data_IF_918092327494
#
_entry.id   IF_918092327494
#
_cell.length_a   1.000
_cell.length_b   1.000
_cell.length_c   1.000
_cell.angle_alpha   90.00
_cell.angle_beta   90.00
_cell.angle_gamma   90.00
#
_symmetry.space_group_name_H-M   'P 1'
#
loop_
_entity.id
_entity.type
_entity.pdbx_description
1 polymer ?
#
# COMPACT_ATOMS: atom_id res chain seq x y z
N UNK A 1 36.07 34.58 86.83
CA UNK A 1 36.52 34.14 88.18
C UNK A 1 36.49 32.43 87.08
N UNK A 2 37.75 31.81 87.42
CA UNK A 2 38.15 30.74 86.85
C UNK A 2 37.39 29.56 85.41
N UNK A 3 38.06 29.93 84.68
CA UNK A 3 39.07 28.43 84.36
C UNK A 3 38.52 27.37 84.13
N UNK A 4 38.79 26.85 82.38
CA UNK A 4 38.94 25.67 81.93
C UNK A 4 37.95 24.15 82.11
N UNK A 5 37.98 23.36 81.53
CA UNK A 5 38.58 22.58 79.96
C UNK A 5 37.76 21.38 79.45
N UNK A 6 38.43 21.22 78.13
CA UNK A 6 37.84 19.77 77.91
C UNK A 6 36.88 19.27 77.95
N UNK A 7 36.47 19.24 75.98
CA UNK A 7 36.47 17.79 75.72
C UNK A 7 35.31 16.47 75.94
N UNK A 8 34.43 16.79 74.96
CA UNK A 8 34.42 14.90 74.34
C UNK A 8 33.58 15.09 72.98
N UNK A 9 34.22 14.16 71.60
CA UNK A 9 33.89 14.53 70.52
C UNK A 9 32.28 13.53 70.20
N UNK A 10 31.46 13.93 70.02
CA UNK A 10 30.56 13.10 69.25
C UNK A 10 29.68 13.47 68.59
N UNK A 11 30.09 12.62 67.24
CA UNK A 11 29.46 12.73 65.75
C UNK A 11 28.18 12.92 65.79
N UNK A 12 27.33 13.77 65.17
CA UNK A 12 25.74 13.73 65.17
C UNK A 12 25.74 13.98 63.60
N UNK A 13 25.64 13.60 62.55
CA UNK A 13 25.20 13.59 61.20
C UNK A 13 23.94 14.33 61.37
N UNK A 14 24.11 15.65 60.84
CA UNK A 14 22.72 16.66 59.79
C UNK A 14 22.35 15.69 58.71
N UNK A 15 21.20 15.75 58.71
CA UNK A 15 20.85 14.75 57.84
C UNK A 15 20.06 16.24 56.98
N UNK A 16 21.22 16.26 55.91
CA UNK A 16 20.14 17.13 55.02
C UNK A 16 19.32 16.35 54.21
N UNK A 17 17.97 17.31 54.24
CA UNK A 17 17.23 17.07 53.22
C UNK A 17 17.65 17.29 51.86
N UNK A 18 17.64 16.02 51.32
CA UNK A 18 17.22 15.82 50.32
C UNK A 18 16.04 15.57 48.70
N UNK A 19 15.85 17.15 48.56
CA UNK A 19 14.76 16.93 47.94
C UNK A 19 14.90 16.51 46.64
N UNK A 20 14.61 14.82 46.32
CA UNK A 20 14.80 14.35 44.87
C UNK A 20 13.34 14.87 44.39
N UNK A 21 13.61 15.48 43.35
CA UNK A 21 12.54 15.58 42.24
C UNK A 21 12.15 14.90 41.14
N UNK A 22 12.19 13.40 41.75
CA UNK A 22 11.67 12.26 40.85
C UNK A 22 11.21 12.91 39.58
N UNK A 23 11.43 13.70 38.33
CA UNK A 23 10.48 13.59 37.15
C UNK A 23 10.44 12.28 37.00
N UNK A 24 9.05 12.23 37.29
CA UNK A 24 7.66 11.65 36.50
C UNK A 24 7.70 11.22 35.30
N UNK A 25 8.80 10.66 35.01
CA UNK A 25 8.70 10.81 32.93
C UNK A 25 7.19 10.41 33.06
N UNK A 26 6.03 10.84 32.36
CA UNK A 26 4.91 10.41 31.73
C UNK A 26 5.18 10.22 30.52
N UNK A 27 5.41 8.89 30.87
CA UNK A 27 5.20 8.00 29.34
C UNK A 27 3.89 8.03 28.53
N UNK A 28 3.78 9.07 28.16
CA UNK A 28 2.50 9.97 27.40
C UNK A 28 2.56 8.26 26.03
N UNK A 29 1.85 7.53 26.94
CA UNK A 29 1.25 6.53 26.08
C UNK A 29 0.35 7.24 24.87
N UNK A 30 1.10 6.89 23.69
CA UNK A 30 0.89 7.22 22.60
C UNK A 30 -0.10 6.16 22.50
N UNK A 31 -1.25 6.60 22.08
CA UNK A 31 -2.41 6.07 21.36
C UNK A 31 -2.80 5.71 20.19
N UNK A 32 -2.32 4.82 19.90
CA UNK A 32 -2.50 4.10 18.61
C UNK A 32 -0.92 3.37 17.73
N UNK A 33 -0.75 2.14 18.49
CA UNK A 33 -0.22 0.92 17.53
C UNK A 33 1.50 1.79 16.60
N UNK A 34 2.58 1.66 17.50
CA UNK A 34 3.69 1.55 16.85
C UNK A 34 4.46 2.89 16.64
N UNK A 35 5.74 2.66 16.20
CA UNK A 35 6.48 3.73 15.91
C UNK A 35 6.01 4.59 14.74
N UNK A 36 6.55 5.74 14.57
CA UNK A 36 6.33 6.23 13.00
C UNK A 36 6.35 6.50 11.89
N UNK A 37 7.52 5.86 11.76
CA UNK A 37 8.11 5.22 11.09
C UNK A 37 8.96 4.13 11.41
N UNK A 38 9.56 3.51 10.44
CA UNK A 38 11.33 2.73 10.36
C UNK A 38 12.49 3.74 9.48
N UNK A 39 13.56 3.47 9.71
CA UNK A 39 14.39 3.45 8.57
C UNK A 39 15.26 2.70 7.91
N UNK A 40 15.01 1.44 8.04
CA UNK A 40 14.98 0.58 7.37
C UNK A 40 13.31 -0.61 7.62
N UNK A 41 12.97 -1.68 6.62
CA UNK A 41 12.14 -2.63 6.87
C UNK A 41 13.15 -4.31 6.54
N UNK A 42 13.91 -5.04 7.63
CA UNK A 42 14.92 -5.89 7.41
C UNK A 42 13.99 -7.62 7.46
N UNK A 43 12.64 -7.20 7.54
CA UNK A 43 11.59 -8.86 7.41
C UNK A 43 10.20 -7.95 6.32
N UNK A 44 9.45 -9.14 5.96
CA UNK A 44 8.31 -9.26 5.92
C UNK A 44 7.02 -8.80 6.67
N UNK A 45 7.81 -9.12 8.38
CA UNK A 45 6.62 -8.67 9.02
C UNK A 45 6.65 -7.74 9.74
N UNK A 46 8.04 -6.65 9.53
CA UNK A 46 8.03 -5.26 9.57
C UNK A 46 7.13 -4.37 8.58
N UNK A 47 7.34 -4.99 7.42
CA UNK A 47 6.82 -4.19 6.27
C UNK A 47 4.86 -4.91 6.66
N UNK A 48 4.26 -5.90 7.08
CA UNK A 48 3.18 -5.85 7.32
C UNK A 48 2.50 -5.04 8.53
N UNK A 49 3.71 -4.67 9.53
CA UNK A 49 3.32 -4.06 10.76
C UNK A 49 2.83 -2.64 10.34
N UNK A 50 3.87 -2.34 8.96
CA UNK A 50 3.72 -0.33 8.71
C UNK A 50 2.40 -0.67 7.33
N UNK A 51 1.97 -1.94 7.14
CA UNK A 51 1.44 -1.62 6.02
C UNK A 51 0.05 -1.08 6.20
N UNK A 52 -0.91 -1.03 5.03
CA UNK A 52 -2.17 -1.15 5.11
C UNK A 52 -2.63 -1.48 4.15
N UNK A 53 -3.84 -1.97 3.83
CA UNK A 53 -4.85 -2.86 2.84
C UNK A 53 -5.48 -1.70 2.31
N UNK A 54 -5.96 -1.29 1.12
CA UNK A 54 -7.38 -0.46 0.51
C UNK A 54 -8.14 -1.80 0.25
N UNK A 55 -9.16 -1.62 1.15
CA UNK A 55 -10.56 -2.35 1.10
C UNK A 55 -11.88 -2.24 -0.01
N UNK A 56 -11.43 -1.17 -0.82
CA UNK A 56 -12.61 -0.10 -1.84
C UNK A 56 -11.99 -0.45 -3.09
N UNK A 57 -10.99 -1.17 -3.33
CA UNK A 57 -10.15 -1.40 -4.41
C UNK A 57 -10.29 -2.75 -4.95
N UNK A 58 -10.72 -3.57 -6.10
CA UNK A 58 -11.00 -4.96 -6.57
C UNK A 58 -10.20 -5.58 -6.28
N UNK A 59 -8.53 -5.22 -5.57
CA UNK A 59 -7.75 -6.46 -5.45
C UNK A 59 -7.14 -5.52 -3.78
N UNK A 60 -6.77 -6.34 -2.84
CA UNK A 60 -6.13 -5.82 -1.42
C UNK A 60 -4.50 -5.54 -2.58
N UNK A 61 -3.87 -4.70 -1.52
CA UNK A 61 -2.45 -3.94 -2.33
C UNK A 61 -1.80 -3.73 -0.69
N UNK A 62 -1.36 -4.60 -0.03
CA UNK A 62 -1.13 -4.18 0.91
C UNK A 62 0.32 -3.00 0.80
N UNK A 63 0.35 -1.94 1.18
CA UNK A 63 1.46 -1.12 0.87
C UNK A 63 1.86 -0.36 2.30
N UNK A 64 2.72 0.40 1.85
CA UNK A 64 3.49 1.16 3.04
C UNK A 64 4.13 2.46 2.00
N UNK A 65 4.18 3.87 2.53
CA UNK A 65 4.47 5.05 2.54
C UNK A 65 5.35 5.02 2.86
N UNK A 66 6.71 5.98 1.70
CA UNK A 66 8.05 6.15 2.11
C UNK A 66 8.26 7.22 1.61
N UNK A 67 9.23 8.09 2.76
CA UNK A 67 9.66 9.59 2.18
C UNK A 67 11.17 9.27 2.11
N UNK A 68 11.77 9.81 1.54
CA UNK A 68 13.42 10.18 1.14
C UNK A 68 13.67 11.83 1.22
N UNK A 69 13.92 11.91 2.72
CA UNK A 69 14.26 13.07 2.60
C UNK A 69 15.94 13.26 2.03
N UNK A 70 16.29 13.99 0.88
CA UNK A 70 17.17 14.36 0.38
C UNK A 70 18.31 15.15 0.82
N UNK A 71 17.92 16.11 1.48
CA UNK A 71 18.42 16.84 2.20
C UNK A 71 19.42 16.21 3.65
N UNK A 72 18.68 15.37 4.24
CA UNK A 72 19.37 14.51 5.52
C UNK A 72 20.18 12.78 4.51
N UNK A 73 20.74 13.22 3.72
CA UNK A 73 21.80 12.32 3.28
C UNK A 73 21.00 11.07 2.90
N UNK A 74 20.14 11.70 1.41
CA UNK A 74 19.06 10.85 1.03
C UNK A 74 18.08 9.69 2.43
N UNK A 75 17.92 10.03 3.38
CA UNK A 75 17.25 9.05 4.59
C UNK A 75 15.81 9.13 4.34
N UNK A 76 15.98 7.64 4.45
CA UNK A 76 14.22 7.16 4.20
C UNK A 76 13.53 7.10 5.55
N UNK A 77 12.62 7.45 5.26
CA UNK A 77 11.35 6.85 6.04
C UNK A 77 10.57 5.90 5.73
N UNK A 78 10.62 5.03 5.77
CA UNK A 78 8.83 3.78 5.99
C UNK A 78 7.78 4.36 6.64
N UNK A 79 7.15 4.95 6.27
CA UNK A 79 5.98 5.60 6.99
C UNK A 79 5.23 4.65 7.62
N UNK A 80 4.40 4.60 8.90
CA UNK A 80 3.46 3.69 9.42
C UNK A 80 2.45 4.16 9.02
N UNK A 81 1.62 2.99 7.68
CA UNK A 81 0.58 3.68 7.03
C UNK A 81 -0.56 3.58 7.85
N UNK A 82 -0.98 2.90 9.00
CA UNK A 82 -1.70 2.65 9.41
C UNK A 82 -2.07 3.90 10.09
N UNK A 83 -1.29 4.92 10.53
CA UNK A 83 -1.01 6.24 11.33
C UNK A 83 -1.02 7.25 10.61
N UNK A 84 -0.79 7.35 9.19
CA UNK A 84 -0.63 8.40 8.94
C UNK A 84 -1.23 8.69 7.71
N UNK A 85 -2.14 8.41 6.78
CA UNK A 85 -2.62 8.21 5.57
C UNK A 85 -1.89 8.83 4.47
N UNK A 86 -1.75 10.02 4.38
CA UNK A 86 -0.67 10.63 3.24
C UNK A 86 0.52 11.18 3.48
N UNK A 87 1.53 11.14 2.75
CA UNK A 87 2.96 11.84 2.82
C UNK A 87 2.83 13.15 3.61
N UNK A 88 2.29 14.14 2.90
CA UNK A 88 1.58 15.29 4.09
C UNK A 88 1.68 15.04 4.79
N UNK A 89 0.70 14.12 5.81
CA UNK A 89 0.43 14.18 6.77
C UNK A 89 1.43 13.98 8.16
N UNK A 90 2.70 12.83 7.34
CA UNK A 90 3.56 12.53 7.58
C UNK A 90 4.83 13.50 8.17
N UNK A 91 5.13 14.17 6.92
CA UNK A 91 6.17 15.18 6.81
C UNK A 91 5.89 16.46 7.36
N UNK A 92 4.21 17.14 8.08
CA UNK A 92 3.89 17.83 8.80
C UNK A 92 3.92 17.50 10.12
N UNK A 93 3.77 15.91 10.62
CA UNK A 93 3.26 15.92 12.07
C UNK A 93 4.65 15.42 12.89
N UNK A 94 5.59 15.21 11.65
CA UNK A 94 6.96 15.21 11.58
C UNK A 94 8.15 15.97 11.81
N UNK A 95 7.42 17.37 11.54
CA UNK A 95 7.91 18.98 11.31
C UNK A 95 9.42 18.85 10.51
N UNK A 96 9.44 17.72 9.10
CA UNK A 96 10.25 18.08 8.11
C UNK A 96 9.97 18.41 7.65
N UNK A 97 8.76 19.58 7.38
CA UNK A 97 8.12 20.46 6.41
C UNK A 97 7.25 21.52 7.19
N UNK A 98 6.71 22.63 7.35
CA UNK A 98 5.53 22.92 7.70
C UNK A 98 4.73 23.55 6.39
N UNK A 99 5.12 23.30 4.86
CA UNK A 99 4.79 23.22 3.89
C UNK A 99 3.35 23.20 3.50
N UNK A 100 2.32 23.65 2.80
CA UNK A 100 0.86 22.79 2.94
C UNK A 100 0.51 23.39 1.74
N UNK A 101 -1.08 22.77 1.22
CA UNK A 101 -1.54 23.61 0.41
C UNK A 101 -0.47 23.36 -1.44
N UNK A 102 -0.81 24.35 -2.36
CA UNK A 102 0.02 23.89 -3.32
C UNK A 102 1.24 23.85 -3.35
N UNK A 103 1.76 24.54 -2.27
CA UNK A 103 3.47 25.17 -1.90
C UNK A 103 3.85 23.23 -1.75
N UNK A 104 3.07 22.64 -1.10
CA UNK A 104 3.61 21.14 -0.62
C UNK A 104 3.95 20.43 -1.97
N UNK A 105 2.24 20.87 -2.49
CA UNK A 105 2.48 19.81 -4.15
C UNK A 105 3.48 20.46 -5.10
N UNK A 106 3.40 21.38 -5.34
CA UNK A 106 4.55 21.94 -6.48
C UNK A 106 5.94 21.72 -6.17
N UNK A 107 6.18 21.66 -4.77
CA UNK A 107 7.83 21.04 -4.26
C UNK A 107 7.78 19.88 -4.21
N UNK A 108 6.66 19.13 -3.90
CA UNK A 108 7.43 17.20 -3.71
C UNK A 108 6.89 16.78 -5.28
N UNK A 109 5.77 17.34 -5.90
CA UNK A 109 5.32 16.24 -7.16
C UNK A 109 5.98 16.85 -8.39
N UNK A 110 5.73 18.30 -8.71
CA UNK A 110 6.19 18.72 -9.89
C UNK A 110 7.49 19.56 -10.10
N UNK A 111 8.22 20.03 -9.09
CA UNK A 111 9.83 20.59 -9.17
C UNK A 111 10.56 19.54 -9.36
N UNK A 112 11.73 19.50 -10.04
CA UNK A 112 12.33 18.31 -10.26
C UNK A 112 13.60 18.44 -8.90
N UNK A 113 13.73 19.79 -8.45
CA UNK A 113 14.89 19.70 -7.47
C UNK A 113 13.92 19.82 -6.09
N UNK A 114 13.36 18.96 -5.85
CA UNK A 114 12.60 18.51 -4.73
C UNK A 114 13.26 18.23 -3.54
N UNK A 115 13.07 18.73 -2.43
CA UNK A 115 13.53 17.98 -0.96
C UNK A 115 13.20 16.30 -0.65
N UNK A 116 12.06 16.49 -0.72
CA UNK A 116 11.12 14.95 -0.45
C UNK A 116 10.72 14.32 -2.14
N UNK A 117 11.53 12.87 -1.48
CA UNK A 117 10.77 12.29 -3.01
C UNK A 117 9.99 10.95 -2.13
N UNK A 118 8.47 11.24 -2.41
CA UNK A 118 6.95 10.37 -1.80
C UNK A 118 6.58 9.37 -2.45
N UNK A 119 7.18 8.22 -2.48
CA UNK A 119 6.66 7.20 -2.79
C UNK A 119 6.03 6.32 -2.43
N UNK A 120 5.87 4.96 -2.90
CA UNK A 120 4.77 4.11 -2.22
C UNK A 120 5.37 2.92 -2.47
N UNK A 121 5.48 1.53 -1.35
CA UNK A 121 5.48 0.05 -1.16
C UNK A 121 4.96 -0.40 -1.17
N UNK A 122 4.81 -1.46 -2.23
CA UNK A 122 3.66 -2.47 -2.79
C UNK A 122 3.52 -3.79 -2.80
N UNK A 123 2.88 -4.64 -2.26
CA UNK A 123 3.07 -5.70 -2.30
C UNK A 123 2.43 -6.93 -3.96
N UNK A 124 3.04 -7.06 -5.47
CA UNK A 124 2.18 -6.97 -6.36
C UNK A 124 2.18 -8.54 -6.31
N UNK A 125 0.42 -9.34 -5.78
CA UNK A 125 0.33 -10.62 -5.73
C UNK A 125 0.53 -11.11 -7.29
N UNK A 126 -0.11 -10.91 -8.01
CA UNK A 126 -0.01 -11.76 -9.35
C UNK A 126 1.46 -11.67 -10.05
N UNK A 127 2.13 -10.61 -9.89
CA UNK A 127 3.96 -11.33 -10.24
C UNK A 127 4.50 -11.68 -9.19
N UNK A 128 4.33 -11.71 -7.97
CA UNK A 128 4.86 -11.86 -6.81
C UNK A 128 6.22 -11.28 -6.71
N UNK A 129 5.78 -10.05 -6.87
CA UNK A 129 7.12 -8.66 -6.33
C UNK A 129 6.56 -8.06 -4.94
N UNK A 130 8.03 -7.02 -4.92
CA UNK A 130 7.52 -6.16 -4.12
C UNK A 130 7.88 -5.18 -5.14
N UNK A 131 6.90 -3.91 -5.33
CA UNK A 131 6.99 -2.71 -6.27
C UNK A 131 7.33 -1.40 -5.48
N UNK A 132 8.24 -0.50 -5.80
CA UNK A 132 7.67 0.92 -5.75
C UNK A 132 7.32 1.69 -6.60
N UNK A 133 6.47 2.87 -6.21
CA UNK A 133 5.53 3.56 -7.22
C UNK A 133 5.49 4.86 -6.45
N UNK A 134 5.26 5.95 -7.61
CA UNK A 134 4.68 7.22 -7.62
C UNK A 134 3.56 7.47 -8.28
N UNK A 135 3.01 8.44 -7.44
CA UNK A 135 1.43 8.93 -7.88
C UNK A 135 1.71 8.94 -9.43
N UNK A 136 0.09 8.85 -10.02
CA UNK A 136 0.72 9.62 -11.50
C UNK A 136 0.49 10.58 -12.28
N UNK A 137 0.16 11.32 -11.80
CA UNK A 137 0.60 12.68 -11.64
C UNK A 137 2.00 13.82 -11.08
N UNK A 138 3.39 12.76 -10.46
CA UNK A 138 3.97 13.09 -10.32
C UNK A 138 5.14 12.74 -11.26
N UNK A 139 5.50 14.31 -11.70
CA UNK A 139 6.68 14.53 -12.41
C UNK A 139 8.00 14.25 -11.82
N UNK A 140 8.10 12.89 -11.33
CA UNK A 140 9.45 12.65 -10.80
C UNK A 140 10.60 12.29 -12.36
N UNK A 141 11.53 12.78 -11.95
CA UNK A 141 12.56 12.98 -13.48
C UNK A 141 13.47 11.13 -12.91
N UNK A 142 14.10 11.25 -13.83
CA UNK A 142 14.60 9.53 -14.09
C UNK A 142 15.85 8.78 -12.66
N UNK A 143 16.59 10.40 -12.64
CA UNK A 143 17.69 10.03 -11.53
C UNK A 143 16.90 10.25 -10.44
N UNK A 144 15.67 10.72 -10.17
CA UNK A 144 15.11 10.06 -8.75
C UNK A 144 14.66 9.01 -8.62
N UNK A 145 14.14 8.13 -9.92
CA UNK A 145 13.75 6.95 -9.95
C UNK A 145 14.83 6.04 -9.54
N UNK A 146 15.96 6.30 -9.99
CA UNK A 146 17.24 5.45 -9.73
C UNK A 146 17.66 5.65 -8.02
N UNK A 147 17.70 6.65 -7.93
CA UNK A 147 18.19 7.07 -6.20
C UNK A 147 16.79 6.45 -5.48
N UNK A 148 15.72 6.58 -5.99
CA UNK A 148 14.88 5.92 -5.21
C UNK A 148 15.29 4.40 -4.90
N UNK A 149 15.26 4.02 -6.24
CA UNK A 149 15.52 1.88 -6.28
C UNK A 149 17.25 1.58 -5.72
N UNK A 150 18.36 2.69 -5.55
CA UNK A 150 19.07 2.36 -4.89
C UNK A 150 19.39 2.55 -3.49
N UNK A 151 18.32 3.20 -2.33
CA UNK A 151 17.70 3.62 -1.32
C UNK A 151 17.51 2.48 -0.91
N UNK A 152 16.24 1.66 -1.76
CA UNK A 152 15.52 1.37 -1.53
C UNK A 152 16.09 -0.26 -1.18
N UNK A 153 17.27 -0.66 -2.37
CA UNK A 153 18.46 -2.15 -2.27
C UNK A 153 19.06 -1.96 -0.93
N UNK A 154 19.43 -1.11 -0.33
CA UNK A 154 20.29 -0.94 0.43
C UNK A 154 19.27 -0.86 2.06
N UNK A 155 17.92 -0.71 2.07
CA UNK A 155 17.31 -0.33 3.57
C UNK A 155 15.61 -1.47 3.32
N UNK A 156 15.55 -2.21 2.12
CA UNK A 156 14.65 -3.05 2.51
C UNK A 156 14.93 -4.49 2.22
N UNK A 157 14.25 -5.38 2.30
CA UNK A 157 14.65 -6.74 2.99
C UNK A 157 14.67 -7.71 1.20
N UNK A 158 14.21 -7.50 0.96
CA UNK A 158 13.50 -8.16 -0.45
C UNK A 158 13.85 -7.19 -1.70
N UNK A 159 13.81 -7.77 -2.98
CA UNK A 159 14.04 -7.00 -4.45
C UNK A 159 13.12 -6.25 -4.63
N UNK A 160 13.11 -5.02 -5.10
CA UNK A 160 11.89 -4.02 -5.52
C UNK A 160 12.02 -3.95 -7.10
N UNK A 161 11.16 -4.13 -7.86
CA UNK A 161 10.82 -3.34 -9.14
C UNK A 161 10.10 -1.86 -9.42
N UNK A 162 10.62 -0.98 -10.00
CA UNK A 162 9.91 -0.05 -10.29
C UNK A 162 8.49 0.16 -11.25
N UNK A 163 7.30 0.74 -10.51
CA UNK A 163 6.41 -0.17 -11.07
C UNK A 163 5.60 1.99 -11.75
N UNK A 164 5.39 2.16 -13.27
CA UNK A 164 6.05 3.15 -14.01
C UNK A 164 3.75 3.15 -13.73
N UNK A 165 3.48 4.49 -12.89
CA UNK A 165 1.97 4.67 -13.31
C UNK A 165 1.67 5.75 -14.41
N UNK A 166 2.35 6.51 -14.83
CA UNK A 166 1.98 7.42 -15.78
C UNK A 166 2.70 6.54 -17.41
N UNK A 167 2.36 7.44 -18.56
CA UNK A 167 3.30 7.41 -19.49
C UNK A 167 4.66 7.32 -19.53
N UNK A 168 4.97 9.40 -18.85
CA UNK A 168 6.35 9.70 -18.71
C UNK A 168 6.85 9.24 -17.76
N UNK A 169 6.37 8.30 -16.85
CA UNK A 169 7.24 7.39 -15.73
C UNK A 169 7.94 6.24 -16.40
N UNK A 170 6.87 5.54 -17.33
CA UNK A 170 7.09 4.54 -18.51
C UNK A 170 8.52 5.38 -19.10
N UNK A 171 8.63 5.94 -19.97
CA UNK A 171 9.44 6.83 -21.13
C UNK A 171 10.41 7.12 -19.87
N UNK A 172 10.42 7.55 -19.01
CA UNK A 172 11.73 8.20 -18.13
C UNK A 172 12.41 6.91 -17.72
N UNK A 173 12.19 5.92 -17.35
CA UNK A 173 12.73 4.61 -16.54
C UNK A 173 12.76 4.09 -17.40
N UNK A 174 12.93 3.84 -18.93
CA UNK A 174 13.06 3.22 -19.70
C UNK A 174 14.67 2.81 -19.97
N UNK A 175 15.01 3.91 -19.87
CA UNK A 175 16.58 4.09 -20.01
C UNK A 175 17.54 3.92 -18.80
N UNK A 176 16.83 3.63 -17.59
CA UNK A 176 17.53 3.61 -15.95
C UNK A 176 18.42 2.30 -16.04
N UNK A 177 20.05 2.73 -16.11
CA UNK A 177 20.57 1.28 -15.75
C UNK A 177 20.49 0.67 -14.76
N UNK A 178 20.32 -0.94 -14.83
CA UNK A 178 19.94 -1.91 -13.73
C UNK A 178 18.35 -1.55 -12.74
N UNK A 179 17.92 -0.91 -13.58
CA UNK A 179 16.33 -0.60 -12.66
C UNK A 179 15.32 -1.56 -13.27
N UNK A 180 15.16 -2.66 -12.32
CA UNK A 180 14.52 -3.82 -12.34
C UNK A 180 12.83 -3.03 -12.47
N UNK A 181 11.94 -3.58 -13.65
CA UNK A 181 10.82 -2.89 -13.95
C UNK A 181 9.46 -3.92 -13.72
N UNK A 182 8.31 -3.21 -13.68
CA UNK A 182 7.25 -4.09 -13.83
C UNK A 182 6.23 -3.24 -13.82
N UNK A 183 5.67 -3.94 -15.28
CA UNK A 183 4.42 -2.82 -15.98
C UNK A 183 2.77 -3.35 -15.50
N UNK A 184 2.22 -2.39 -15.92
CA UNK A 184 0.84 -3.05 -15.44
C UNK A 184 0.25 -3.67 -16.02
N UNK A 185 0.88 -4.08 -17.71
CA UNK A 185 0.63 -5.46 -18.12
C UNK A 185 1.17 -6.17 -18.00
N UNK A 186 1.88 -6.58 -17.59
CA UNK A 186 2.55 -7.45 -16.55
C UNK A 186 1.70 -8.21 -15.31
N UNK A 187 1.16 -7.56 -14.60
CA UNK A 187 0.37 -7.70 -13.37
C UNK A 187 -1.14 -8.10 -13.72
N UNK A 188 -0.85 -7.45 -15.38
CA UNK A 188 -2.40 -7.73 -15.58
C UNK A 188 -2.21 -9.50 -16.46
N UNK A 189 -1.75 -9.68 -16.99
CA UNK A 189 -1.20 -10.75 -17.37
C UNK A 189 -1.07 -12.24 -16.41
N UNK A 190 -0.71 -11.81 -15.54
CA UNK A 190 -0.78 -12.93 -14.47
C UNK A 190 -1.73 -12.54 -13.35
N UNK A 191 -2.46 -11.77 -13.45
CA UNK A 191 -3.75 -11.81 -12.69
C UNK A 191 -4.96 -12.89 -12.81
N UNK A 192 -5.26 -13.96 -12.05
CA UNK A 192 -6.01 -15.13 -11.47
C UNK A 192 -7.14 -15.01 -11.30
N UNK A 193 -7.57 -13.70 -10.77
CA UNK A 193 -8.74 -13.73 -9.78
C UNK A 193 -9.23 -12.11 -10.27
N UNK A 194 -10.39 -11.54 -10.39
CA UNK A 194 -10.79 -10.45 -9.84
C UNK A 194 -12.24 -10.09 -9.73
N UNK A 195 -12.69 -9.49 -8.45
CA UNK A 195 -14.09 -9.35 -8.13
C UNK A 195 -14.11 -7.95 -9.01
N UNK A 196 -15.72 -8.21 -9.52
CA UNK A 196 -16.11 -6.85 -10.60
C UNK A 196 -17.57 -6.21 -9.84
N UNK A 197 -18.02 -7.65 -8.89
CA UNK A 197 -19.09 -7.44 -8.03
C UNK A 197 -19.05 -7.98 -6.72
N UNK A 198 -18.86 -8.32 -5.66
CA UNK A 198 -18.38 -8.77 -4.50
C UNK A 198 -19.97 -8.73 -3.66
N UNK A 199 -20.73 -9.76 -3.82
CA UNK A 199 -22.08 -10.26 -3.90
C UNK A 199 -21.97 -12.06 -2.94
N UNK A 200 -23.05 -11.44 -2.54
CA UNK A 200 -23.82 -13.85 -2.77
C UNK A 200 -24.94 -14.16 -3.73
N UNK A 201 -24.92 -15.09 -4.27
CA UNK A 201 -25.60 -15.82 -5.03
C UNK A 201 -25.42 -17.40 -5.02
N UNK A 202 -26.34 -18.18 -5.05
CA UNK A 202 -26.68 -19.67 -5.25
C UNK A 202 -27.38 -20.26 -6.60
N UNK A 203 -26.60 -21.04 -7.22
CA UNK A 203 -26.92 -21.38 -8.27
C UNK A 203 -26.11 -22.46 -9.10
N UNK A 204 -26.32 -22.99 -10.12
CA UNK A 204 -26.00 -24.88 -10.86
C UNK A 204 -25.30 -23.82 -11.85
N UNK A 205 -23.47 -23.81 -11.74
CA UNK A 205 -23.07 -24.01 -12.48
C UNK A 205 -23.14 -23.80 -14.18
N UNK A 206 -23.29 -22.58 -14.54
CA UNK A 206 -23.37 -23.25 -16.41
C UNK A 206 -22.36 -22.91 -17.37
N UNK A 207 -22.00 -23.86 -18.09
CA UNK A 207 -20.42 -22.93 -18.51
C UNK A 207 -20.91 -22.79 -20.31
N UNK A 208 -20.78 -21.58 -20.56
CA UNK A 208 -21.52 -20.93 -22.12
C UNK A 208 -20.04 -20.93 -22.81
N UNK A 209 -19.81 -21.70 -23.39
CA UNK A 209 -18.35 -21.42 -24.34
C UNK A 209 -19.17 -20.44 -25.53
N UNK A 210 -20.36 -20.43 -26.22
CA UNK A 210 -20.84 -19.25 -26.97
C UNK A 210 -22.52 -19.31 -26.71
N UNK A 211 -22.72 -17.55 -26.24
CA UNK A 211 -24.37 -17.59 -26.18
C UNK A 211 -24.70 -17.62 -27.76
N UNK A 212 -25.77 -18.15 -28.01
CA UNK A 212 -26.61 -17.91 -29.43
C UNK A 212 -28.07 -18.10 -28.66
N UNK A 213 -28.92 -18.06 -29.64
CA UNK A 213 -30.59 -17.55 -29.22
C UNK A 213 -30.76 -19.61 -29.00
N UNK A 214 -30.12 -20.20 -29.20
CA UNK A 214 -30.76 -22.04 -29.08
C UNK A 214 -30.16 -21.90 -27.00
N UNK A 215 -29.26 -21.25 -26.40
CA UNK A 215 -28.79 -21.44 -25.11
C UNK A 215 -30.42 -20.72 -24.10
N UNK A 216 -30.61 -21.54 -23.64
CA UNK A 216 -31.39 -21.59 -22.50
C UNK A 216 -30.49 -21.08 -20.92
N UNK A 217 -31.29 -20.20 -20.87
CA UNK A 217 -30.23 -19.67 -19.48
C UNK A 217 -31.62 -19.43 -18.09
N UNK A 218 -31.32 -20.25 -17.21
CA UNK A 218 -31.93 -20.36 -15.90
C UNK A 218 -31.29 -18.90 -14.74
N UNK A 219 -33.21 -18.42 -13.96
CA UNK A 219 -32.67 -17.47 -12.91
C UNK A 219 -31.58 -18.42 -12.33
N UNK A 220 -31.76 -19.42 -11.74
CA UNK A 220 -30.79 -20.01 -10.97
C UNK A 220 -29.44 -20.18 -11.40
N UNK A 221 -28.71 -19.28 -12.59
CA UNK A 221 -27.66 -20.09 -12.78
C UNK A 221 -26.54 -19.33 -12.22
N UNK A 222 -25.51 -20.15 -12.32
CA UNK A 222 -24.15 -19.15 -12.19
C UNK A 222 -23.31 -19.17 -13.95
N UNK A 223 -23.14 -18.51 -14.34
CA UNK A 223 -22.83 -18.31 -15.90
C UNK A 223 -21.14 -18.28 -15.84
N UNK A 224 -20.35 -18.86 -16.29
CA UNK A 224 -19.18 -19.44 -16.85
C UNK A 224 -18.78 -18.70 -18.21
N UNK A 225 -18.68 -17.64 -18.55
CA UNK A 225 -18.50 -16.97 -20.11
C UNK A 225 -16.95 -16.83 -20.49
N UNK A 226 -16.67 -17.36 -22.06
CA UNK A 226 -15.83 -17.09 -22.42
C UNK A 226 -15.57 -16.21 -22.46
N UNK A 227 -16.41 -15.39 -23.12
CA UNK A 227 -16.36 -14.18 -23.85
C UNK A 227 -17.82 -13.50 -23.07
N UNK A 228 -17.51 -11.99 -23.01
CA UNK A 228 -18.44 -11.00 -22.81
C UNK A 228 -19.54 -10.76 -23.63
N UNK A 229 -21.12 -11.38 -23.69
CA UNK A 229 -22.23 -11.03 -25.17
C UNK A 229 -22.59 -9.59 -24.47
N UNK A 230 -23.25 -9.39 -25.30
CA UNK A 230 -24.31 -7.93 -25.55
C UNK A 230 -25.36 -7.99 -24.70
N UNK A 231 -25.83 -9.17 -24.16
CA UNK A 231 -26.56 -8.81 -23.31
C UNK A 231 -27.10 -10.23 -22.61
N UNK A 232 -27.38 -10.21 -21.39
CA UNK A 232 -27.76 -11.79 -20.26
C UNK A 232 -29.15 -11.52 -19.40
N UNK A 233 -29.74 -12.57 -20.01
CA UNK A 233 -30.72 -12.43 -18.65
C UNK A 233 -31.04 -12.61 -17.20
N UNK A 234 -31.48 -12.26 -16.16
CA UNK A 234 -31.06 -11.84 -14.97
C UNK A 234 -30.66 -13.57 -14.28
N UNK A 235 -29.24 -13.39 -13.73
CA UNK A 235 -29.09 -15.26 -13.33
C UNK A 235 -28.31 -14.89 -11.69
N UNK A 236 -28.00 -15.89 -10.93
CA UNK A 236 -27.88 -16.19 -9.68
C UNK A 236 -26.05 -15.43 -9.34
N UNK A 237 -25.28 -16.06 -10.55
CA UNK A 237 -23.84 -14.83 -10.93
C UNK A 237 -23.54 -15.13 -11.73
N UNK A 238 -21.94 -14.67 -12.38
CA UNK A 238 -21.55 -14.82 -13.61
C UNK A 238 -19.80 -14.28 -13.42
N UNK A 239 -19.35 -15.46 -14.28
CA UNK A 239 -17.93 -16.01 -14.17
C UNK A 239 -17.55 -15.69 -15.05
N UNK A 240 -16.46 -14.31 -15.42
CA UNK A 240 -15.69 -14.55 -17.00
C UNK A 240 -14.53 -15.41 -17.37
N UNK A 241 -14.11 -15.67 -18.33
CA UNK A 241 -12.96 -16.27 -18.21
C UNK A 241 -11.87 -15.67 -18.91
N UNK A 242 -12.09 -14.41 -19.86
CA UNK A 242 -10.75 -13.48 -20.45
C UNK A 242 -11.47 -11.94 -19.38
N UNK A 243 -10.47 -11.49 -18.83
CA UNK A 243 -9.86 -10.16 -18.29
C UNK A 243 -11.40 -9.24 -19.11
N UNK A 244 -12.17 -8.38 -17.96
CA UNK A 244 -12.39 -7.09 -18.42
C UNK A 244 -12.37 -5.81 -17.20
N UNK A 245 -12.62 -4.78 -18.02
CA UNK A 245 -12.94 -4.05 -17.07
C UNK A 245 -13.99 -3.88 -16.32
N UNK A 246 -13.84 -2.99 -15.01
CA UNK A 246 -14.98 -3.00 -14.36
C UNK A 246 -16.47 -2.14 -14.77
N UNK A 247 -15.92 -1.44 -15.69
CA UNK A 247 -16.58 -0.87 -16.31
C UNK A 247 -17.64 -1.13 -17.55
N UNK A 248 -16.87 -2.38 -17.81
CA UNK A 248 -17.96 -2.72 -18.85
C UNK A 248 -19.72 -3.04 -18.63
N UNK A 249 -20.15 -3.05 -19.86
CA UNK A 249 -21.72 -2.84 -20.01
C UNK A 249 -22.24 -4.29 -19.20
N UNK A 250 -21.62 -5.12 -19.50
CA UNK A 250 -22.48 -6.29 -18.49
C UNK A 250 -21.88 -6.46 -16.97
N UNK A 251 -20.98 -5.59 -16.26
CA UNK A 251 -20.36 -5.76 -15.09
C UNK A 251 -21.36 -4.52 -14.26
N UNK A 252 -21.72 -3.57 -15.48
CA UNK A 252 -22.97 -2.72 -14.86
C UNK A 252 -24.02 -3.10 -14.71
N UNK A 253 -24.88 -4.26 -15.80
CA UNK A 253 -25.94 -4.49 -15.78
C UNK A 253 -25.81 -5.31 -14.47
N UNK A 254 -24.80 -6.60 -14.63
CA UNK A 254 -24.68 -7.55 -13.43
C UNK A 254 -24.83 -6.87 -12.06
N UNK A 255 -23.96 -5.89 -12.00
CA UNK A 255 -24.14 -5.30 -10.65
C UNK A 255 -24.99 -4.25 -10.20
N UNK A 256 -25.78 -4.18 -10.96
CA UNK A 256 -27.62 -3.20 -11.26
C UNK A 256 -28.54 -4.77 -10.65
N UNK A 257 -28.32 -6.15 -10.83
CA UNK A 257 -28.97 -7.30 -10.18
C UNK A 257 -28.64 -7.68 -8.97
N UNK A 258 -27.47 -6.96 -8.51
CA UNK A 258 -27.06 -7.16 -7.47
C UNK A 258 -26.32 -8.63 -6.77
N UNK A 259 -26.12 -9.38 -7.79
CA UNK A 259 -25.64 -10.50 -8.24
C UNK A 259 -23.89 -10.74 -8.10
N UNK A 260 -23.44 -11.81 -7.81
CA UNK A 260 -21.90 -11.61 -7.55
C UNK A 260 -21.15 -11.98 -8.96
N UNK A 261 -20.16 -11.02 -9.50
CA UNK A 261 -19.56 -11.40 -10.51
C UNK A 261 -18.10 -11.45 -10.60
N UNK A 262 -17.38 -12.12 -10.91
CA UNK A 262 -16.12 -11.94 -10.96
C UNK A 262 -15.33 -12.34 -12.46
N UNK A 263 -13.97 -12.36 -12.78
CA UNK A 263 -13.06 -12.50 -13.40
C UNK A 263 -12.29 -13.75 -12.77
N UNK A 264 -12.44 -15.14 -13.51
CA UNK A 264 -11.30 -15.61 -12.65
C UNK A 264 -10.53 -16.25 -13.96
N UNK A 265 -9.18 -16.58 -14.55
CA UNK A 265 -8.69 -17.15 -14.88
C UNK A 265 -8.70 -18.66 -15.30
N UNK A 266 -8.94 -19.24 -16.33
CA UNK A 266 -8.94 -20.73 -16.69
C UNK A 266 -10.65 -21.44 -15.98
N UNK A 267 -11.70 -20.27 -15.32
CA UNK A 267 -12.88 -20.71 -15.15
C UNK A 267 -13.83 -21.65 -15.92
N UNK A 268 -13.62 -21.85 -16.83
CA UNK A 268 -14.26 -22.89 -17.85
C UNK A 268 -13.76 -24.36 -17.60
N UNK A 269 -12.33 -24.74 -17.34
CA UNK A 269 -11.78 -25.81 -16.54
C UNK A 269 -11.38 -26.07 -15.03
N UNK A 270 -11.20 -24.95 -14.34
CA UNK A 270 -11.65 -25.55 -13.00
C UNK A 270 -12.97 -25.42 -12.86
N UNK A 271 -14.32 -25.00 -13.05
CA UNK A 271 -15.83 -25.13 -12.57
C UNK A 271 -16.18 -26.45 -13.85
N UNK A 272 -15.97 -27.05 -14.57
CA UNK A 272 -15.94 -28.32 -15.16
C UNK A 272 -17.36 -29.70 -14.51
N UNK A 273 -16.63 -29.41 -13.37
CA UNK A 273 -16.82 -30.74 -12.63
C UNK A 273 -18.43 -30.27 -12.18
N UNK A 274 -18.53 -29.47 -12.17
CA UNK A 274 -19.87 -28.18 -11.39
C UNK A 274 -21.38 -27.89 -12.40
N UNK A 275 -20.16 -28.44 -13.63
CA UNK A 275 -21.40 -27.45 -14.94
C UNK A 275 -22.76 -29.22 -15.18
#
# INVERSE_FOLDING_TARGET
MKISKIGRLTLVSIVGLVLIFAAAATAQQESGGGPRSLPALRSRAEFERLARVYTDQPYALPHVLFVIDRKDDNKIYYINSQRYRFHKDFVNGTYLSLERGEEFWRNNYINPNRRFILGTLAWQAPVKRYTFEFWEGDQIPADQIKLTADVLKQTFFAPVAFKPNSTKQDEDSAGVQGLERVLQSDIAREQEYQALNVAKGLGRIHIIDKLDDHVEIGFNEILVLKEVPLSLPPVAGVIVSKPSTPLSHINLLVKGWGVPNAYIKNAGEILKQYD
#
